data_IF_100084144613
#
_entry.id   IF_100084144613
#
_cell.length_a   1.000
_cell.length_b   1.000
_cell.length_c   1.000
_cell.angle_alpha   90.00
_cell.angle_beta   90.00
_cell.angle_gamma   90.00
#
_symmetry.space_group_name_H-M   'P 1'
#
loop_
_entity.id
_entity.type
_entity.pdbx_description
1 polymer ?
#
# COMPACT_ATOMS: atom_id res chain seq x y z
N UNK A 1 43.14 8.50 -72.71
CA UNK A 1 44.01 9.74 -72.06
C UNK A 1 42.84 10.72 -71.89
N UNK A 2 42.52 11.18 -71.16
CA UNK A 2 41.95 10.64 -69.59
C UNK A 2 40.57 11.38 -69.32
N UNK A 3 39.78 11.07 -68.37
CA UNK A 3 39.10 11.41 -67.99
C UNK A 3 39.41 12.52 -66.40
N UNK A 4 38.17 13.52 -65.45
CA UNK A 4 37.31 12.84 -65.01
C UNK A 4 35.48 14.01 -65.26
N UNK A 5 34.84 13.04 -64.89
CA UNK A 5 33.69 12.76 -63.54
C UNK A 5 33.37 14.54 -63.07
N UNK A 6 32.17 14.50 -62.83
CA UNK A 6 30.38 13.75 -62.59
C UNK A 6 29.34 14.55 -62.14
N UNK A 7 27.96 14.67 -63.07
CA UNK A 7 27.02 15.12 -61.84
C UNK A 7 25.56 14.37 -62.50
N UNK A 8 24.86 13.70 -61.83
CA UNK A 8 23.15 13.62 -61.34
C UNK A 8 22.99 12.28 -60.48
N UNK A 9 22.52 12.61 -59.40
CA UNK A 9 21.58 11.59 -58.57
C UNK A 9 20.17 12.29 -58.39
N UNK A 10 19.20 11.59 -58.76
CA UNK A 10 18.26 10.71 -58.34
C UNK A 10 17.55 11.29 -56.78
N UNK A 11 16.16 10.93 -56.23
CA UNK A 11 14.98 10.02 -56.68
C UNK A 11 13.99 10.61 -55.78
N UNK A 12 13.02 10.57 -55.78
CA UNK A 12 11.53 10.14 -55.39
C UNK A 12 11.02 11.40 -54.19
N UNK A 13 10.27 11.25 -54.04
CA UNK A 13 9.14 11.59 -53.38
C UNK A 13 7.18 11.93 -54.10
N UNK A 14 6.65 11.39 -54.65
CA UNK A 14 5.09 11.05 -54.85
C UNK A 14 4.37 11.39 -53.79
N UNK A 15 3.32 11.97 -53.78
CA UNK A 15 1.81 11.38 -52.93
C UNK A 15 1.69 12.67 -52.11
N UNK A 16 0.97 13.54 -52.37
CA UNK A 16 -0.11 14.44 -51.55
C UNK A 16 -1.19 13.61 -51.80
N UNK A 17 -1.81 13.07 -50.15
CA UNK A 17 -3.03 12.79 -50.40
C UNK A 17 -3.71 13.55 -48.99
N UNK A 18 -4.53 14.40 -49.14
CA UNK A 18 -5.23 14.89 -48.45
C UNK A 18 -6.29 15.45 -47.01
N UNK A 19 -6.27 15.96 -46.24
CA UNK A 19 -7.10 16.88 -45.49
C UNK A 19 -8.34 15.32 -44.55
N UNK A 20 -8.67 15.64 -43.62
CA UNK A 20 -9.46 14.90 -42.48
C UNK A 20 -9.37 13.90 -42.49
N UNK A 21 -8.27 13.65 -41.56
CA UNK A 21 -8.21 12.96 -40.33
C UNK A 21 -8.01 14.49 -38.94
N UNK A 22 -8.83 14.61 -38.59
CA UNK A 22 -9.18 15.97 -37.23
C UNK A 22 -9.19 14.57 -36.08
N UNK A 23 -8.12 15.39 -35.47
CA UNK A 23 -8.64 15.39 -33.69
C UNK A 23 -8.51 13.51 -33.25
N UNK A 24 -7.81 13.15 -32.86
CA UNK A 24 -7.79 12.74 -31.15
C UNK A 24 -6.53 12.39 -30.75
N UNK A 25 -5.47 13.13 -30.36
CA UNK A 25 -4.48 12.88 -29.92
C UNK A 25 -3.78 14.46 -28.84
N UNK A 26 -4.78 15.32 -28.96
CA UNK A 26 -3.91 15.97 -27.15
C UNK A 26 -4.66 15.44 -25.60
N UNK A 27 -3.77 14.46 -25.50
CA UNK A 27 -4.26 13.85 -24.30
C UNK A 27 -3.18 14.81 -23.73
N UNK A 28 -3.27 16.31 -23.21
CA UNK A 28 -3.20 16.83 -22.60
C UNK A 28 -2.94 16.05 -21.19
N UNK A 29 -2.10 15.23 -20.80
CA UNK A 29 -1.50 14.85 -18.84
C UNK A 29 -1.89 15.71 -18.31
N UNK A 30 -2.84 16.24 -17.48
CA UNK A 30 -3.11 16.99 -16.29
C UNK A 30 -1.78 17.62 -15.95
N UNK A 31 -1.35 18.65 -15.64
CA UNK A 31 -0.44 19.39 -15.60
C UNK A 31 0.01 18.35 -14.35
N UNK A 32 1.32 17.45 -13.90
CA UNK A 32 1.60 16.85 -12.98
C UNK A 32 1.66 17.90 -11.81
N UNK A 33 1.10 18.00 -11.21
CA UNK A 33 1.00 18.84 -9.70
C UNK A 33 1.97 17.62 -8.91
N UNK A 34 3.28 18.43 -8.63
CA UNK A 34 4.02 17.88 -8.06
C UNK A 34 3.96 17.97 -6.54
N UNK A 35 3.12 17.13 -6.07
CA UNK A 35 2.32 17.10 -4.58
C UNK A 35 3.90 16.76 -3.59
N UNK A 36 4.75 18.30 -3.65
CA UNK A 36 5.71 18.07 -2.70
C UNK A 36 5.30 18.21 -1.24
N UNK A 37 4.43 16.93 -0.87
CA UNK A 37 4.72 17.13 0.93
C UNK A 37 5.83 17.26 1.59
N UNK A 38 5.49 17.84 2.38
CA UNK A 38 6.78 18.72 3.29
C UNK A 38 7.04 17.78 4.59
N UNK A 39 8.25 17.59 4.69
CA UNK A 39 8.62 17.14 6.04
C UNK A 39 8.01 16.89 7.19
N UNK A 40 7.58 18.65 7.12
CA UNK A 40 5.82 18.30 8.49
C UNK A 40 4.73 18.12 8.01
N UNK A 41 4.09 17.70 6.80
CA UNK A 41 3.12 17.15 6.63
C UNK A 41 3.26 15.86 6.84
N UNK A 42 4.53 15.82 6.54
CA UNK A 42 5.01 13.60 6.29
C UNK A 42 4.88 13.64 8.25
N UNK A 43 5.65 14.27 9.16
CA UNK A 43 5.63 14.42 10.13
C UNK A 43 3.91 14.24 11.16
N UNK A 44 3.25 15.52 10.33
CA UNK A 44 1.71 15.38 11.25
C UNK A 44 0.90 14.55 10.72
N UNK A 45 0.96 13.39 9.66
CA UNK A 45 0.64 12.38 8.92
C UNK A 45 1.06 11.19 10.05
N UNK A 46 2.33 11.02 10.09
CA UNK A 46 2.69 10.10 10.91
C UNK A 46 2.52 9.89 12.29
N UNK A 47 2.08 10.94 13.32
CA UNK A 47 1.82 11.39 14.59
C UNK A 47 0.39 10.80 14.84
N UNK A 48 -0.29 11.22 13.64
CA UNK A 48 -1.81 10.75 13.55
C UNK A 48 -1.93 9.13 13.10
N UNK A 49 -1.37 8.35 12.33
CA UNK A 49 -1.45 7.32 11.73
C UNK A 49 -1.00 6.17 12.81
N UNK A 50 0.44 6.58 13.67
CA UNK A 50 1.38 5.57 13.94
C UNK A 50 0.76 4.76 14.94
N UNK A 51 -0.38 5.70 16.09
CA UNK A 51 -0.81 5.05 17.05
C UNK A 51 -2.20 4.26 16.92
N UNK A 52 -2.94 3.88 15.00
CA UNK A 52 -3.58 2.97 15.03
C UNK A 52 -2.77 1.80 14.27
N UNK A 53 -1.69 1.94 14.37
CA UNK A 53 -0.85 0.70 13.90
C UNK A 53 -0.37 -0.14 15.00
N UNK A 54 -0.91 -1.45 14.52
CA UNK A 54 -0.56 -2.21 15.68
C UNK A 54 -0.13 -3.44 15.67
N UNK A 55 0.52 -3.99 16.29
CA UNK A 55 1.68 -5.58 15.84
C UNK A 55 0.44 -6.41 16.33
N UNK A 56 0.37 -7.48 15.67
CA UNK A 56 -0.57 -8.69 15.67
C UNK A 56 0.26 -9.67 15.61
N UNK A 57 0.36 -10.25 16.78
CA UNK A 57 1.19 -11.70 17.23
C UNK A 57 -0.10 -12.75 16.93
N UNK A 58 0.40 -13.73 15.96
CA UNK A 58 -0.51 -14.83 15.90
C UNK A 58 0.11 -16.36 16.15
N UNK A 59 -0.77 -16.81 16.91
CA UNK A 59 -0.36 -19.08 17.13
C UNK A 59 -1.47 -19.08 16.62
N UNK A 60 -0.76 -20.30 15.37
CA UNK A 60 -1.36 -21.07 15.02
C UNK A 60 -1.06 -22.74 15.94
N UNK A 61 -1.72 -23.06 16.61
CA UNK A 61 -1.00 -24.21 17.83
C UNK A 61 -1.22 -25.49 17.05
N UNK A 62 -1.85 -25.60 15.67
CA UNK A 62 -1.62 -27.22 15.30
C UNK A 62 -1.83 -26.98 13.70
N UNK A 63 -0.80 -27.40 12.65
CA UNK A 63 -0.85 -27.30 11.44
C UNK A 63 -2.20 -28.03 10.97
N UNK A 64 -2.86 -26.87 10.00
CA UNK A 64 -3.78 -27.12 9.26
C UNK A 64 -4.34 -26.67 7.71
N UNK A 65 -4.75 -27.42 7.13
CA UNK A 65 -4.70 -27.45 5.32
C UNK A 65 -2.91 -27.41 5.01
N UNK A 66 -2.51 -26.27 4.42
CA UNK A 66 -0.85 -26.40 3.95
C UNK A 66 -0.26 -25.70 4.85
N UNK A 67 -0.64 -25.00 6.18
CA UNK A 67 -0.31 -24.32 6.91
C UNK A 67 0.92 -24.95 8.02
N UNK A 68 1.71 -25.06 8.76
CA UNK A 68 2.56 -25.77 9.63
C UNK A 68 1.98 -25.00 11.27
N UNK A 69 2.09 -25.65 12.25
CA UNK A 69 1.87 -24.88 13.69
C UNK A 69 3.20 -23.93 13.92
N UNK A 70 2.60 -22.51 14.55
CA UNK A 70 4.18 -21.75 15.26
C UNK A 70 3.28 -20.29 15.64
N UNK A 71 4.19 -19.75 15.54
CA UNK A 71 3.77 -18.30 15.81
C UNK A 71 4.29 -17.18 14.85
N UNK A 72 3.69 -16.28 14.87
CA UNK A 72 4.15 -15.10 13.71
C UNK A 72 3.82 -13.38 14.15
N UNK A 73 4.25 -12.79 13.96
CA UNK A 73 4.27 -10.87 14.26
C UNK A 73 3.78 -10.86 12.52
N UNK A 74 3.10 -9.54 12.58
CA UNK A 74 2.99 -8.85 11.44
C UNK A 74 2.12 -7.53 11.91
N UNK A 75 1.92 -6.81 10.74
CA UNK A 75 1.28 -5.52 11.30
C UNK A 75 0.04 -5.36 10.71
N UNK A 76 -0.80 -4.68 11.83
CA UNK A 76 -2.52 -3.97 11.22
C UNK A 76 -2.42 -2.93 11.66
N UNK A 77 -3.48 -2.52 10.92
CA UNK A 77 -3.67 -1.03 11.04
C UNK A 77 -5.57 -0.98 11.41
N UNK A 78 -5.76 -0.05 12.45
CA UNK A 78 -7.00 -0.08 12.68
C UNK A 78 -8.12 0.95 11.38
N UNK A 79 -8.81 0.53 11.08
CA UNK A 79 -9.77 0.39 9.88
C UNK A 79 -11.00 1.43 10.54
N UNK A 80 -11.83 0.45 11.43
CA UNK A 80 -13.21 1.32 12.34
C UNK A 80 -12.57 1.06 13.60
N UNK A 81 -12.67 1.75 14.40
CA UNK A 81 -12.50 2.56 15.66
C UNK A 81 -13.84 1.56 16.65
N UNK A 82 -14.58 2.16 16.14
CA UNK A 82 -16.10 2.19 16.25
C UNK A 82 -16.15 0.90 16.09
N UNK A 83 -16.12 0.07 15.07
CA UNK A 83 -16.44 -1.35 15.23
C UNK A 83 -14.89 -2.26 15.58
N UNK A 84 -14.23 -1.70 15.67
CA UNK A 84 -12.78 -2.35 16.40
C UNK A 84 -12.49 -3.45 15.55
N UNK A 85 -12.37 -2.65 13.76
CA UNK A 85 -11.94 -3.32 12.72
C UNK A 85 -10.49 -3.20 12.29
N UNK A 86 -9.29 -4.16 12.28
CA UNK A 86 -8.31 -3.98 11.92
C UNK A 86 -7.60 -4.98 10.55
N UNK A 87 -7.13 -4.07 10.19
CA UNK A 87 -6.93 -4.47 8.51
C UNK A 87 -5.48 -5.44 8.67
N UNK A 88 -5.37 -6.13 8.09
CA UNK A 88 -3.78 -6.70 8.01
C UNK A 88 -3.84 -8.05 6.87
N UNK A 89 -2.81 -8.70 6.45
CA UNK A 89 -2.47 -9.48 5.26
C UNK A 89 -3.32 -10.67 5.47
N UNK A 90 -3.72 -11.59 4.28
CA UNK A 90 -4.75 -12.34 4.42
C UNK A 90 -3.95 -13.73 4.75
N UNK A 91 -2.90 -13.46 5.09
CA UNK A 91 -1.63 -14.96 5.54
C UNK A 91 -1.30 -14.84 6.45
N UNK A 92 -1.83 -13.38 7.59
CA UNK A 92 -1.50 -13.13 8.92
C UNK A 92 -2.27 -13.71 9.63
N UNK A 93 -3.96 -13.93 9.13
CA UNK A 93 -5.14 -14.30 9.64
C UNK A 93 -5.17 -15.87 9.80
N UNK A 94 -4.06 -16.29 8.87
CA UNK A 94 -4.45 -17.84 8.63
C UNK A 94 -5.04 -18.60 8.26
N UNK A 95 -5.42 -19.69 7.87
CA UNK A 95 -6.68 -20.60 7.00
C UNK A 95 -7.02 -21.58 8.01
N UNK A 96 -7.00 -22.05 8.98
CA UNK A 96 -6.92 -22.45 10.28
C UNK A 96 -7.42 -21.82 11.32
N UNK A 97 -8.03 -22.39 12.49
CA UNK A 97 -8.12 -21.65 13.98
C UNK A 97 -6.93 -21.18 14.48
N UNK A 98 -6.82 -20.14 14.90
CA UNK A 98 -5.70 -19.24 15.52
C UNK A 98 -6.34 -18.38 16.70
N UNK A 99 -4.85 -18.57 17.61
CA UNK A 99 -5.21 -17.34 18.79
C UNK A 99 -4.51 -16.25 18.33
N UNK A 100 -4.98 -14.95 18.40
CA UNK A 100 -4.35 -13.84 18.37
C UNK A 100 -4.30 -12.64 18.97
N UNK A 101 -3.19 -12.01 19.12
CA UNK A 101 -3.64 -10.21 20.08
C UNK A 101 -2.83 -9.29 18.83
N UNK A 102 -3.61 -8.05 19.56
CA UNK A 102 -3.03 -6.78 19.11
C UNK A 102 -2.09 -6.32 19.87
N UNK A 103 -1.17 -6.05 19.74
CA UNK A 103 -0.27 -4.85 20.79
C UNK A 103 -0.50 -3.65 20.16
N UNK A 104 -0.92 -2.31 20.63
CA UNK A 104 -0.85 -0.96 20.65
C UNK A 104 0.44 -0.31 20.81
N UNK A 105 0.73 0.64 20.43
CA UNK A 105 1.97 1.56 20.66
C UNK A 105 2.63 1.72 21.91
N UNK A 106 1.25 1.91 22.83
CA UNK A 106 1.51 1.85 24.27
C UNK A 106 1.72 0.72 25.57
N UNK A 107 1.47 -0.76 24.55
CA UNK A 107 2.06 -2.15 25.25
C UNK A 107 0.79 -2.66 25.54
N UNK A 108 -0.59 -1.95 25.13
CA UNK A 108 -1.94 -2.74 25.69
C UNK A 108 -2.04 -4.10 24.38
N UNK A 109 -2.01 -5.13 25.26
CA UNK A 109 -2.54 -6.37 24.72
C UNK A 109 -3.97 -6.65 24.51
N UNK A 110 -4.40 -6.65 23.17
CA UNK A 110 -5.89 -6.69 23.37
C UNK A 110 -6.08 -7.96 22.35
N UNK A 111 -7.01 -9.14 22.86
CA UNK A 111 -7.30 -9.98 22.43
C UNK A 111 -7.77 -9.54 20.91
N UNK A 112 -7.83 -10.17 19.68
CA UNK A 112 -8.44 -10.42 18.32
C UNK A 112 -8.86 -11.30 17.38
N UNK A 113 -10.02 -11.32 17.01
CA UNK A 113 -10.80 -12.23 16.32
C UNK A 113 -10.86 -12.10 14.86
N UNK A 114 -10.49 -13.78 14.06
CA UNK A 114 -10.48 -13.28 12.66
C UNK A 114 -12.03 -12.78 12.41
N UNK A 115 -12.39 -12.01 11.45
CA UNK A 115 -13.94 -11.77 11.22
C UNK A 115 -14.07 -11.82 9.67
N UNK A 116 -12.47 -11.96 8.60
CA UNK A 116 -12.52 -12.16 7.57
C UNK A 116 -11.30 -12.62 6.21
N UNK A 117 -11.75 -13.47 6.15
CA UNK A 117 -9.92 -13.61 5.28
C UNK A 117 -10.36 -13.86 3.69
N UNK A 118 -9.69 -13.14 3.14
CA UNK A 118 -10.46 -12.57 1.45
C UNK A 118 -9.24 -14.07 1.01
N UNK A 119 -10.67 -14.72 -0.39
CA UNK A 119 -10.51 -15.62 -1.18
C UNK A 119 -9.07 -15.55 -2.12
N UNK A 120 -9.01 -13.87 -2.74
CA UNK A 120 -8.67 -14.01 -3.63
C UNK A 120 -7.05 -13.26 -3.45
N UNK A 121 -8.05 -11.98 -2.91
CA UNK A 121 -6.41 -10.46 -2.39
C UNK A 121 -6.10 -11.20 -1.37
N UNK A 122 -4.75 -10.56 -0.77
CA UNK A 122 -3.85 -10.92 0.33
C UNK A 122 -4.27 -9.70 1.37
N UNK A 123 -5.72 -9.22 1.80
CA UNK A 123 -6.16 -8.95 2.89
C UNK A 123 -7.33 -10.06 3.60
N UNK A 124 -6.93 -9.23 5.05
CA UNK A 124 -8.18 -10.11 5.86
C UNK A 124 -8.61 -8.96 7.12
N UNK A 125 -9.61 -9.49 7.58
CA UNK A 125 -9.81 -8.40 9.04
C UNK A 125 -9.79 -9.36 10.37
N UNK A 126 -9.33 -8.43 11.64
CA UNK A 126 -9.37 -8.74 12.89
C UNK A 126 -10.47 -7.73 13.75
N UNK A 127 -10.99 -8.49 14.19
CA UNK A 127 -11.97 -7.60 15.17
C UNK A 127 -11.29 -7.80 16.82
N UNK A 128 -11.52 -6.42 17.14
CA UNK A 128 -11.29 -6.46 19.08
C UNK A 128 -12.54 -5.68 19.52
N UNK A 129 -12.89 -5.40 20.73
CA UNK A 129 -13.31 -4.98 21.56
C UNK A 129 -13.17 -3.49 21.52
N UNK A 130 -13.14 -2.49 21.47
CA UNK A 130 -12.74 -1.03 21.40
C UNK A 130 -12.28 -0.56 22.97
N UNK A 131 -13.46 -1.08 23.80
CA UNK A 131 -13.72 -0.99 25.28
C UNK A 131 -12.40 -1.49 25.95
N UNK A 132 -11.65 -2.11 25.45
CA UNK A 132 -10.41 -3.55 26.37
C UNK A 132 -9.52 -2.38 25.89
N UNK A 133 -9.27 -0.97 25.34
CA UNK A 133 -8.10 -0.39 25.44
C UNK A 133 -8.30 0.82 26.48
N UNK A 134 -7.85 1.39 26.94
CA UNK A 134 -8.01 2.02 28.08
C UNK A 134 -7.25 3.38 28.84
N UNK A 135 -5.78 3.33 28.22
CA UNK A 135 -4.61 4.26 27.80
C UNK A 135 -4.30 4.91 27.06
N UNK A 136 -5.06 4.52 25.56
CA UNK A 136 -4.19 4.91 24.75
C UNK A 136 -5.15 5.65 23.80
N UNK A 137 -5.06 7.02 23.56
CA UNK A 137 -6.20 7.77 22.16
C UNK A 137 -5.15 7.50 20.90
N UNK A 138 -5.95 7.05 20.08
CA UNK A 138 -5.90 7.19 18.48
C UNK A 138 -7.22 6.89 17.75
N UNK A 139 -6.54 7.55 16.67
CA UNK A 139 -8.14 7.64 15.43
C UNK A 139 -7.72 6.42 14.26
N UNK A 140 -9.17 6.17 13.69
CA UNK A 140 -8.77 5.09 12.87
C UNK A 140 -7.95 5.70 11.48
N UNK A 141 -7.60 4.44 10.71
CA UNK A 141 -7.01 5.08 9.21
C UNK A 141 -7.85 5.38 8.17
N UNK A 142 -8.40 5.90 7.96
CA UNK A 142 -9.48 6.12 6.51
C UNK A 142 -8.05 5.59 5.38
N UNK A 143 -9.69 4.26 4.70
CA UNK A 143 -8.75 4.33 3.31
C UNK A 143 -9.94 4.95 2.53
N UNK A 144 -8.59 5.46 1.42
CA UNK A 144 -8.71 6.43 0.13
C UNK A 144 -8.36 5.76 -1.09
N UNK A 145 -9.25 4.73 -1.72
CA UNK A 145 -8.74 4.09 -2.48
C UNK A 145 -8.12 5.32 -4.04
N UNK A 146 -9.69 6.45 -4.35
CA UNK A 146 -9.60 7.35 -4.95
C UNK A 146 -8.38 8.16 -5.52
N UNK A 147 -7.43 8.34 -3.71
CA UNK A 147 -6.48 9.27 -3.70
C UNK A 147 -4.68 8.70 -4.26
N UNK A 148 -5.13 7.39 -4.78
CA UNK A 148 -4.34 7.02 -5.34
C UNK A 148 -3.86 7.14 -6.73
N UNK A 149 -3.07 8.00 -6.84
CA UNK A 149 -2.77 8.14 -7.99
C UNK A 149 -0.46 8.14 -8.52
N UNK A 150 -0.59 7.79 -9.64
CA UNK A 150 0.98 7.72 -10.11
C UNK A 150 1.90 8.60 -9.59
N UNK A 151 3.02 8.30 -9.77
CA UNK A 151 3.99 9.07 -9.04
C UNK A 151 3.69 9.95 -7.87
N UNK A 152 2.78 9.53 -6.87
CA UNK A 152 2.55 10.34 -5.85
C UNK A 152 3.47 9.44 -4.68
N UNK A 153 4.09 10.42 -3.81
CA UNK A 153 5.44 9.73 -2.84
C UNK A 153 4.20 9.09 -1.61
N UNK A 154 4.62 7.71 -1.39
CA UNK A 154 4.05 6.97 -0.43
C UNK A 154 5.24 6.92 0.75
N UNK A 155 4.44 6.59 1.87
CA UNK A 155 5.47 5.65 2.94
C UNK A 155 4.87 4.60 3.39
N UNK A 156 5.77 4.16 3.41
CA UNK A 156 5.14 2.84 4.04
C UNK A 156 5.48 2.80 5.78
N UNK A 157 4.35 2.46 6.41
CA UNK A 157 4.50 2.39 8.30
C UNK A 157 4.28 0.86 8.43
N UNK A 158 5.45 -0.13 9.29
CA UNK A 158 5.20 -1.64 9.45
C UNK A 158 5.93 -1.28 10.76
N UNK A 159 5.97 -2.41 11.44
CA UNK A 159 6.57 -3.21 12.34
C UNK A 159 7.22 -4.43 11.80
N UNK A 160 8.35 -4.64 11.88
CA UNK A 160 9.07 -5.69 10.96
C UNK A 160 10.10 -6.54 12.39
N UNK A 161 10.14 -6.18 13.73
CA UNK A 161 11.13 -6.67 13.84
C UNK A 161 10.91 -7.26 15.58
N UNK A 162 9.34 -7.41 15.60
CA UNK A 162 9.01 -8.14 17.50
C UNK A 162 9.56 -7.38 18.40
N UNK A 163 10.64 -5.84 18.95
CA UNK A 163 11.09 -5.31 19.21
C UNK A 163 11.19 -3.94 18.47
N UNK A 164 10.50 -3.10 19.31
CA UNK A 164 10.50 -1.34 19.54
C UNK A 164 9.90 -1.29 17.96
N UNK A 165 8.71 -0.42 17.72
CA UNK A 165 8.19 0.39 16.96
C UNK A 165 9.23 0.62 16.16
N UNK A 166 10.14 0.14 15.25
CA UNK A 166 10.71 1.30 14.16
C UNK A 166 9.60 0.99 13.03
N UNK A 167 9.30 2.57 12.78
CA UNK A 167 9.12 2.88 11.81
C UNK A 167 10.02 2.90 10.00
N UNK A 168 9.87 2.21 9.08
CA UNK A 168 10.41 1.55 8.68
C UNK A 168 10.09 2.76 7.27
N UNK A 169 10.56 4.01 7.26
CA UNK A 169 9.79 4.54 6.50
C UNK A 169 11.15 4.11 5.16
N UNK A 170 9.96 3.90 3.63
CA UNK A 170 10.51 3.86 2.50
C UNK A 170 9.34 4.51 1.93
N UNK A 171 10.47 5.86 1.09
CA UNK A 171 9.76 6.44 0.13
C UNK A 171 10.15 6.13 -1.14
N UNK A 172 8.81 5.78 -1.48
CA UNK A 172 8.44 5.36 -2.86
C UNK A 172 7.53 6.30 -4.10
N UNK A 173 7.98 5.97 -5.27
CA UNK A 173 6.56 6.75 -5.75
C UNK A 173 5.83 5.84 -6.54
N UNK A 174 4.18 5.94 -6.58
CA UNK A 174 3.28 5.07 -6.88
C UNK A 174 3.63 4.66 -8.35
N UNK A 175 3.66 3.39 -8.96
CA UNK A 175 3.82 3.10 -9.91
C UNK A 175 2.85 2.62 -10.28
N UNK A 176 2.04 2.75 -11.89
CA UNK A 176 1.09 1.75 -12.88
C UNK A 176 2.14 0.21 -13.26
N UNK A 177 1.96 -0.63 -12.33
CA UNK A 177 1.98 -1.75 -12.97
C UNK A 177 1.38 -2.50 -13.97
#
# INVERSE_FOLDING_TARGET
MGDPLERLGSEEAVGMESCLKEELCMEIDPPFRENVATAEDWRKALNTVVPAVVVLRTTACRAFDTEAAGASYATGFVVDKRRGIILTNRHVVKPGPVVAEAMFVNREEIPVYPIYRDPVHDFGFFRYDPAAIQFLSYEEIPLAPEAACVGLEIRVVGNDSGEKVFSLYFSFRCKVG
#
